data_IF_231502703017
#
_entry.id   IF_231502703017
#
_cell.length_a   1.000
_cell.length_b   1.000
_cell.length_c   1.000
_cell.angle_alpha   90.00
_cell.angle_beta   90.00
_cell.angle_gamma   90.00
#
_symmetry.space_group_name_H-M   'P 1'
#
loop_
_entity.id
_entity.type
_entity.pdbx_description
1 polymer ?
#
# COMPACT_ATOMS: atom_id res chain seq x y z
N UNK A 1 -3.92 -14.76 -9.44
CA UNK A 1 -2.55 -13.51 -9.86
C UNK A 1 -2.39 -12.66 -9.21
N UNK A 2 -1.12 -12.23 -7.96
CA UNK A 2 -1.14 -11.05 -7.37
C UNK A 2 -0.85 -10.16 -8.97
N UNK A 3 -1.75 -8.33 -8.70
CA UNK A 3 -1.01 -7.70 -9.06
C UNK A 3 -0.03 -6.72 -8.45
N UNK A 4 0.81 -6.20 -9.57
CA UNK A 4 2.09 -5.16 -9.10
C UNK A 4 2.02 -3.61 -8.74
N UNK A 5 1.89 -2.97 -7.66
CA UNK A 5 2.05 -1.81 -7.99
C UNK A 5 3.29 -1.42 -6.72
N UNK A 6 3.70 0.16 -7.91
CA UNK A 6 4.72 0.80 -7.00
C UNK A 6 3.75 1.88 -6.19
N UNK A 7 4.40 2.14 -5.60
CA UNK A 7 3.94 3.06 -4.09
C UNK A 7 6.02 4.03 -3.66
N UNK A 8 4.90 5.28 -3.04
CA UNK A 8 6.17 5.99 -2.19
C UNK A 8 6.16 5.92 -1.11
N UNK A 9 6.79 5.38 -0.17
CA UNK A 9 6.94 5.22 1.12
C UNK A 9 7.00 6.31 1.86
N UNK A 10 6.01 6.64 2.56
CA UNK A 10 5.11 7.92 3.15
C UNK A 10 6.48 8.93 4.06
N UNK A 11 7.39 7.67 4.72
CA UNK A 11 8.43 7.85 5.80
C UNK A 11 10.17 8.00 5.19
N UNK A 12 10.51 7.74 4.32
CA UNK A 12 11.81 7.56 3.96
C UNK A 12 11.40 7.90 1.91
N UNK A 13 10.57 8.10 2.01
CA UNK A 13 10.45 8.53 0.51
C UNK A 13 10.57 7.66 -1.47
N UNK A 14 10.75 6.09 -0.51
CA UNK A 14 12.03 5.29 -1.56
C UNK A 14 10.29 4.65 -2.06
N UNK A 15 10.71 4.30 -3.44
CA UNK A 15 9.55 3.61 -4.19
C UNK A 15 9.42 1.98 -3.75
N UNK A 16 8.62 1.30 -3.54
CA UNK A 16 8.27 0.07 -3.46
C UNK A 16 7.79 -0.44 -3.85
N UNK A 17 7.45 -2.04 -3.94
CA UNK A 17 6.62 -2.43 -5.27
C UNK A 17 5.83 -3.45 -4.13
N UNK A 18 4.99 -3.64 -4.07
CA UNK A 18 3.76 -4.30 -3.76
C UNK A 18 2.94 -5.22 -4.31
N UNK A 19 2.34 -6.48 -3.86
CA UNK A 19 1.69 -7.15 -4.73
C UNK A 19 -0.10 -7.67 -4.05
N UNK A 20 -0.42 -7.29 -4.56
CA UNK A 20 -2.44 -7.38 -3.92
C UNK A 20 -2.96 -8.02 -4.91
N UNK A 21 -3.64 -9.67 -4.24
CA UNK A 21 -4.64 -9.92 -4.69
C UNK A 21 -5.87 -9.12 -5.90
N UNK A 22 -6.32 -10.02 -6.75
CA UNK A 22 -7.30 -9.01 -7.41
C UNK A 22 -8.47 -8.93 -6.95
N UNK A 23 -8.63 -10.23 -5.75
CA UNK A 23 -10.18 -9.80 -4.57
C UNK A 23 -9.98 -9.03 -3.78
N UNK A 24 -8.90 -8.34 -3.21
CA UNK A 24 -8.15 -7.99 -2.03
C UNK A 24 -8.84 -6.32 -2.25
N UNK A 25 -9.52 -5.71 -1.33
CA UNK A 25 -9.94 -4.36 -1.34
C UNK A 25 -10.10 -4.37 0.42
N UNK A 26 -9.96 -2.65 0.65
CA UNK A 26 -10.28 -2.55 2.50
C UNK A 26 -8.79 -1.94 2.50
N UNK A 27 -8.68 -1.46 3.87
CA UNK A 27 -7.60 -1.11 4.15
C UNK A 27 -7.10 -1.96 5.53
N UNK A 28 -5.62 -2.27 5.48
CA UNK A 28 -4.66 -3.30 5.95
C UNK A 28 -3.29 -2.09 6.43
N UNK A 29 -2.60 -2.45 7.36
CA UNK A 29 -1.04 -2.44 7.57
C UNK A 29 0.04 -3.28 6.75
N UNK A 30 0.90 -2.60 6.33
CA UNK A 30 1.93 -3.35 5.95
C UNK A 30 3.05 -2.76 6.21
N UNK A 31 4.18 -3.11 6.68
CA UNK A 31 5.36 -2.60 6.76
C UNK A 31 6.55 -2.34 4.86
N UNK A 32 7.34 -0.75 5.85
CA UNK A 32 8.02 -0.74 4.37
C UNK A 32 9.58 -1.97 4.66
N UNK A 33 9.79 -2.23 3.47
CA UNK A 33 10.75 -3.43 3.52
C UNK A 33 12.32 -2.20 3.61
N UNK A 34 12.21 -0.99 3.65
CA UNK A 34 13.18 -0.27 3.16
C UNK A 34 13.60 0.28 4.46
N UNK A 35 12.54 0.85 5.33
CA UNK A 35 12.72 1.55 6.95
C UNK A 35 11.71 0.98 7.48
N UNK A 36 11.53 -0.12 7.48
CA UNK A 36 10.89 -1.01 8.35
C UNK A 36 9.06 -0.45 9.22
N UNK A 37 9.08 0.97 8.58
CA UNK A 37 7.70 1.72 9.19
C UNK A 37 6.52 1.23 8.65
N UNK A 38 5.31 0.96 9.29
CA UNK A 38 4.31 0.71 9.30
C UNK A 38 3.23 1.80 7.93
N UNK A 39 3.29 1.35 7.20
CA UNK A 39 1.79 2.20 6.32
C UNK A 39 0.40 1.66 6.36
N UNK A 40 -0.57 2.49 6.04
CA UNK A 40 -1.66 1.93 5.90
C UNK A 40 -2.38 2.04 4.64
N UNK A 41 -2.82 0.75 4.29
CA UNK A 41 -2.50 0.82 2.76
C UNK A 41 -4.26 0.78 2.30
N UNK A 42 -4.50 1.53 1.18
CA UNK A 42 -5.79 1.58 1.14
C UNK A 42 -6.37 1.33 0.01
N UNK A 43 -7.09 0.50 -0.36
CA UNK A 43 -7.59 -0.43 -1.60
C UNK A 43 -8.95 -0.40 -1.60
N UNK A 44 -9.22 0.32 -3.08
CA UNK A 44 -10.55 0.78 -3.40
C UNK A 44 -10.95 0.35 -5.01
N UNK A 45 -11.80 0.41 -5.57
CA UNK A 45 -12.12 -0.03 -7.12
C UNK A 45 -12.22 -1.36 -7.02
N UNK A 46 -12.46 -1.44 -8.15
CA UNK A 46 -12.55 -3.28 -8.42
C UNK A 46 -12.25 -3.52 -10.12
N UNK A 47 -11.51 -4.79 -10.41
CA UNK A 47 -11.10 -5.05 -11.43
C UNK A 47 -9.90 -3.66 -11.85
N UNK A 48 -10.06 -3.20 -13.37
CA UNK A 48 -9.28 -2.25 -14.10
C UNK A 48 -9.07 -1.20 -13.11
N UNK A 49 -9.86 -0.50 -12.41
CA UNK A 49 -10.24 0.76 -11.73
C UNK A 49 -9.59 0.86 -10.55
N UNK A 50 -8.80 -0.23 -9.96
CA UNK A 50 -8.67 0.09 -8.50
C UNK A 50 -7.47 1.17 -8.06
N UNK A 51 -7.29 1.73 -7.49
CA UNK A 51 -6.51 2.53 -6.92
C UNK A 51 -6.26 2.00 -5.17
N UNK A 52 -4.64 2.53 -5.42
CA UNK A 52 -3.94 2.01 -3.85
C UNK A 52 -3.64 3.21 -3.28
N UNK A 53 -4.08 3.85 -2.47
CA UNK A 53 -3.50 4.89 -1.38
C UNK A 53 -2.03 4.15 -0.20
N UNK A 54 -0.92 5.04 -0.16
CA UNK A 54 -0.48 4.61 1.33
C UNK A 54 -0.43 5.33 2.18
N UNK A 55 -0.50 5.50 3.21
CA UNK A 55 -0.23 6.58 4.27
C UNK A 55 0.34 6.02 5.18
N UNK A 56 0.89 7.15 6.06
CA UNK A 56 1.84 6.89 7.64
C UNK A 56 0.80 5.99 8.35
N UNK A 57 0.71 4.83 9.19
CA UNK A 57 -0.31 4.21 10.00
C UNK A 57 0.47 4.40 11.56
N UNK A 58 1.15 5.64 11.78
CA UNK A 58 1.34 5.65 12.82
C UNK A 58 0.38 6.45 14.53
N UNK A 59 -0.55 6.65 13.71
CA UNK A 59 -1.22 7.64 14.54
C UNK A 59 -1.67 8.80 14.43
N UNK A 60 -1.21 9.05 13.10
CA UNK A 60 -1.06 10.65 12.85
C UNK A 60 -2.37 10.89 11.79
N UNK A 61 -3.27 10.02 11.82
CA UNK A 61 -4.23 10.09 11.47
C UNK A 61 -5.56 10.94 11.74
#
# INVERSE_FOLDING_TARGET
>A
MADQFEVTCPYCGETVEIYLEPDLRGTFVQDCEVCCNPWRVRVSGSGDDRDVEIARADGSE
#
